data_IF_892776618365
#
_entry.id   IF_892776618365
#
_cell.length_a   1.000
_cell.length_b   1.000
_cell.length_c   1.000
_cell.angle_alpha   90.00
_cell.angle_beta   90.00
_cell.angle_gamma   90.00
#
_symmetry.space_group_name_H-M   'P 1'
#
loop_
_entity.id
_entity.type
_entity.pdbx_description
1 polymer ?
#
# COMPACT_ATOMS: atom_id res chain seq x y z
N UNK A 1 -17.73 3.01 -5.45
CA UNK A 1 -17.86 4.56 -4.42
C UNK A 1 -16.34 4.67 -4.31
N UNK A 2 -15.90 5.97 -4.03
CA UNK A 2 -14.30 6.35 -3.73
C UNK A 2 -14.18 5.90 -1.78
N UNK A 3 -13.67 5.25 -1.76
CA UNK A 3 -13.41 5.09 -0.09
C UNK A 3 -12.67 6.56 0.17
N UNK A 4 -13.42 6.71 1.60
CA UNK A 4 -12.66 8.10 1.71
C UNK A 4 -11.63 7.39 3.37
N UNK A 5 -10.21 7.47 2.62
CA UNK A 5 -9.15 7.55 3.58
C UNK A 5 -8.55 8.13 4.49
N UNK A 6 -8.14 7.81 5.77
CA UNK A 6 -7.27 8.64 6.60
C UNK A 6 -5.90 8.88 5.63
N UNK A 7 -5.61 10.12 6.13
CA UNK A 7 -4.31 10.46 5.27
C UNK A 7 -2.86 9.61 5.85
N UNK A 8 -3.22 8.95 7.36
CA UNK A 8 -2.45 8.32 8.02
C UNK A 8 -2.19 7.06 7.16
N UNK A 9 -2.81 6.03 6.40
CA UNK A 9 -3.27 4.94 5.98
C UNK A 9 -2.15 4.98 4.82
N UNK A 10 -2.39 6.55 3.68
CA UNK A 10 -1.89 6.65 2.47
C UNK A 10 -0.29 6.76 3.25
N UNK A 11 -0.05 7.91 4.26
CA UNK A 11 1.36 7.24 4.74
C UNK A 11 1.92 6.43 4.64
N UNK A 12 1.23 5.86 5.65
CA UNK A 12 1.91 4.53 5.93
C UNK A 12 2.50 3.21 4.78
N UNK A 13 1.77 3.92 3.65
CA UNK A 13 1.80 2.78 2.54
C UNK A 13 3.07 3.50 1.74
N UNK A 14 2.96 4.48 1.59
CA UNK A 14 4.10 5.51 1.14
C UNK A 14 5.60 5.25 1.17
N UNK A 15 5.34 4.84 3.09
CA UNK A 15 6.82 4.70 3.72
C UNK A 15 7.18 3.50 3.24
N UNK A 16 6.30 2.22 2.99
CA UNK A 16 6.71 1.19 2.83
C UNK A 16 7.01 1.14 1.50
N UNK A 17 6.31 2.02 0.47
CA UNK A 17 6.97 2.27 -0.75
C UNK A 17 8.41 2.62 -1.00
N UNK A 18 8.73 3.65 0.22
CA UNK A 18 9.79 3.80 -0.09
C UNK A 18 10.95 3.34 0.28
N UNK A 19 10.92 2.36 1.60
CA UNK A 19 11.61 1.29 2.13
C UNK A 19 11.49 0.38 1.51
N UNK A 20 10.70 -0.50 0.23
CA UNK A 20 10.76 -1.36 -0.50
C UNK A 20 11.82 -0.78 -1.70
N UNK A 21 11.55 0.60 -2.20
CA UNK A 21 12.75 0.86 -3.03
C UNK A 21 14.08 0.79 -2.62
N UNK A 22 14.26 1.46 -0.93
CA UNK A 22 15.94 1.86 -0.33
C UNK A 22 15.90 -0.32 -0.60
N UNK A 23 15.43 -0.92 -0.37
CA UNK A 23 15.92 -2.08 -0.07
C UNK A 23 16.04 -3.44 -1.30
N UNK A 24 15.29 -2.36 -2.36
CA UNK A 24 15.78 -3.22 -3.95
C UNK A 24 16.67 -2.73 -4.19
N UNK A 25 17.32 -1.23 -3.53
CA UNK A 25 18.49 -0.74 -4.62
C UNK A 25 19.94 -1.76 -3.94
N UNK A 26 19.77 -2.87 -3.09
CA UNK A 26 21.08 -2.92 -2.72
C UNK A 26 21.00 -4.28 -2.32
N UNK A 27 22.01 -5.38 -2.34
CA UNK A 27 21.83 -6.64 -2.63
C UNK A 27 20.71 -7.35 -2.05
N UNK A 28 19.98 -8.36 -1.64
CA UNK A 28 18.95 -9.00 -1.14
C UNK A 28 19.90 -9.46 0.20
N UNK A 29 18.97 -9.27 1.33
CA UNK A 29 19.33 -9.35 3.02
C UNK A 29 18.37 -9.56 3.66
N UNK A 30 18.21 -9.88 5.03
CA UNK A 30 16.88 -10.12 5.62
C UNK A 30 16.70 -8.81 6.09
N UNK A 31 18.49 -8.52 7.05
CA UNK A 31 18.35 -6.86 7.33
C UNK A 31 17.85 -5.94 6.61
N UNK A 32 18.66 -5.83 5.46
CA UNK A 32 18.08 -4.71 4.62
C UNK A 32 16.60 -4.79 3.99
N UNK A 33 15.68 -5.69 4.17
CA UNK A 33 14.56 -5.70 4.18
C UNK A 33 13.47 -5.86 5.32
N UNK A 34 14.45 -5.90 6.28
CA UNK A 34 13.50 -5.30 7.38
C UNK A 34 12.70 -4.20 7.97
N UNK A 35 13.19 -3.48 7.41
CA UNK A 35 12.51 -2.03 7.33
C UNK A 35 10.94 -1.97 6.64
N UNK A 36 10.88 -2.23 5.45
CA UNK A 36 10.48 -2.62 4.26
C UNK A 36 8.98 -3.92 5.29
N UNK A 37 9.57 -4.86 6.02
CA UNK A 37 8.90 -5.95 6.30
C UNK A 37 7.82 -5.26 7.53
N UNK A 38 8.20 -4.31 8.73
CA UNK A 38 7.73 -3.80 9.75
C UNK A 38 6.95 -2.67 9.52
N UNK A 39 7.07 -1.72 8.10
CA UNK A 39 6.51 -1.46 7.48
C UNK A 39 5.08 -1.66 6.65
N UNK A 40 5.13 -2.80 6.33
CA UNK A 40 3.93 -3.39 5.52
C UNK A 40 2.90 -4.09 6.63
N UNK A 41 3.36 -4.02 7.52
CA UNK A 41 2.64 -4.74 8.92
C UNK A 41 2.35 -3.88 9.42
N UNK A 42 2.63 -2.99 10.01
CA UNK A 42 2.23 -1.39 10.25
C UNK A 42 0.78 -1.05 9.46
N UNK A 43 0.84 -1.29 7.85
CA UNK A 43 0.26 -0.98 7.04
C UNK A 43 -0.87 -1.89 7.37
N UNK A 44 -0.76 -2.86 6.92
CA UNK A 44 -2.00 -4.02 7.45
C UNK A 44 -2.76 -4.26 9.05
N UNK A 45 -1.87 -3.68 9.74
CA UNK A 45 -2.67 -3.21 11.24
C UNK A 45 -3.38 -1.99 10.99
N UNK A 46 -3.16 -1.21 10.28
CA UNK A 46 -3.92 0.22 10.06
C UNK A 46 -4.96 -0.15 9.30
N UNK A 47 -4.90 -0.94 7.89
CA UNK A 47 -5.70 -1.47 7.02
C UNK A 47 -6.95 -2.08 7.31
N UNK A 48 -6.70 -3.31 8.65
CA UNK A 48 -7.47 -4.30 9.26
C UNK A 48 -8.36 -3.64 10.33
N UNK A 49 -7.71 -2.52 11.12
CA UNK A 49 -8.45 -1.65 12.03
C UNK A 49 -9.34 -0.39 11.52
N UNK A 50 -8.92 0.14 10.41
CA UNK A 50 -9.70 0.91 9.34
C UNK A 50 -11.38 -0.07 9.21
N UNK A 51 -10.70 -1.26 8.17
CA UNK A 51 -11.94 -1.59 7.86
C UNK A 51 -13.06 -2.17 8.96
N UNK A 52 -12.36 -2.59 9.58
CA UNK A 52 -13.53 -3.25 10.55
C UNK A 52 -14.49 -2.07 11.10
N UNK A 53 -13.50 -0.96 11.55
CA UNK A 53 -14.28 0.36 12.02
C UNK A 53 -15.62 1.21 11.36
N UNK A 54 -14.79 0.81 10.12
CA UNK A 54 -15.94 1.59 8.26
C UNK A 54 -16.93 0.56 8.12
N UNK A 55 -16.69 -0.60 8.68
CA UNK A 55 -18.01 -1.60 7.88
C UNK A 55 -17.52 -2.44 6.79
N UNK A 56 -16.14 -1.69 6.36
CA UNK A 56 -15.30 -1.91 4.82
C UNK A 56 -15.04 -3.45 4.16
N UNK A 57 -14.72 -3.94 3.38
CA UNK A 57 -13.71 -5.19 3.11
C UNK A 57 -12.31 -4.55 2.92
N UNK A 58 -11.34 -5.06 4.24
CA UNK A 58 -10.02 -5.08 3.87
C UNK A 58 -9.52 -4.98 2.73
N UNK A 59 -9.72 -5.82 1.55
CA UNK A 59 -9.45 -5.90 0.84
C UNK A 59 -9.62 -4.42 -0.21
N UNK A 60 -11.21 -4.10 0.25
CA UNK A 60 -10.90 -2.52 -0.73
C UNK A 60 -10.72 -1.45 -0.27
N UNK A 61 -10.61 -1.32 1.04
CA UNK A 61 -9.55 -0.78 1.95
C UNK A 61 -8.13 -0.59 1.20
N UNK A 62 -7.43 -1.81 1.39
CA UNK A 62 -5.75 -2.45 0.85
C UNK A 62 -5.64 -1.78 -0.29
N UNK A 63 -6.97 -2.46 -1.51
CA UNK A 63 -6.35 -1.74 -2.57
C UNK A 63 -6.41 -0.38 -3.07
N UNK A 64 -7.86 0.71 -2.24
CA UNK A 64 -7.74 2.56 -2.13
C UNK A 64 -6.25 2.92 -1.79
N UNK A 65 -6.34 2.24 -0.62
CA UNK A 65 -4.56 2.34 0.05
C UNK A 65 -3.66 2.55 -1.13
N UNK A 66 -3.46 1.51 -1.49
CA UNK A 66 -2.15 1.60 -2.32
C UNK A 66 -2.64 1.95 -3.98
N UNK A 67 -3.76 2.24 -4.80
CA UNK A 67 -4.17 3.43 -5.29
C UNK A 67 -3.50 4.89 -4.67
N UNK A 68 -3.93 5.35 -4.02
CA UNK A 68 -4.13 6.72 -3.53
C UNK A 68 -2.27 6.93 -2.93
N UNK A 69 -1.57 5.80 -2.94
CA UNK A 69 -0.32 6.14 -2.54
C UNK A 69 0.71 6.41 -3.39
N UNK A 70 -0.10 5.80 -4.56
CA UNK A 70 0.73 5.49 -5.99
C UNK A 70 0.23 6.76 -6.98
N UNK A 71 -1.26 7.59 -6.79
CA UNK A 71 -1.93 8.33 -7.46
C UNK A 71 -1.06 9.52 -7.49
N UNK A 72 -0.33 9.87 -6.04
CA UNK A 72 0.10 11.09 -6.03
C UNK A 72 1.49 11.14 -7.01
N UNK A 73 2.00 10.49 -6.86
CA UNK A 73 3.62 9.86 -7.95
C UNK A 73 3.30 9.54 -9.39
N UNK A 74 2.36 9.76 -9.64
CA UNK A 74 1.59 9.54 -11.47
C UNK A 74 0.52 10.20 -11.89
N UNK A 75 0.52 10.57 -13.17
CA UNK A 75 -0.22 11.33 -13.77
C UNK A 75 -1.24 10.41 -13.68
N UNK A 76 -2.84 10.56 -13.81
CA UNK A 76 -3.32 9.59 -14.24
C UNK A 76 -3.65 9.24 -15.49
N UNK A 77 -3.68 7.89 -15.63
CA UNK A 77 -3.78 7.17 -16.92
C UNK A 77 -4.43 5.80 -16.29
N UNK A 78 -5.77 6.26 -16.68
CA UNK A 78 -6.88 4.43 -16.62
C UNK A 78 -6.73 3.01 -15.64
N UNK A 79 -7.46 2.87 -15.06
CA UNK A 79 -8.03 1.62 -14.59
C UNK A 79 -8.70 1.09 -15.78
N UNK A 80 -7.68 0.23 -17.09
CA UNK A 80 -8.08 -1.27 -17.41
C UNK A 80 -6.78 -1.85 -17.28
N UNK A 81 -6.70 -3.29 -16.50
CA UNK A 81 -7.76 -4.16 -16.52
C UNK A 81 -6.90 -5.54 -16.93
N UNK A 82 -7.09 -6.47 -15.88
CA UNK A 82 -7.09 -8.21 -15.68
C UNK A 82 -5.36 -8.44 -16.31
N UNK A 83 -5.12 -9.31 -15.41
CA UNK A 83 -4.13 -9.94 -15.38
C UNK A 83 -4.59 -11.03 -16.48
N UNK A 84 -3.73 -11.40 -17.93
CA UNK A 84 -3.93 -12.23 -18.57
C UNK A 84 -2.99 -12.97 -18.69
N UNK A 85 -2.95 -14.01 -17.74
CA UNK A 85 -1.08 -15.26 -18.16
C UNK A 85 -1.88 -16.26 -19.02
N UNK A 86 -1.19 -16.29 -20.23
CA UNK A 86 -0.81 -17.25 -21.28
C UNK A 86 0.46 -16.90 -21.52
#
# INVERSE_FOLDING_TARGET
>A
MAIELPAELIRLQREANLARQEASTREYSAEGWKPWLDAVDAVHIAVTKYAKEAGLSRHEVEKAVKTAANAAEAPPEDSSGGVGTE
#
